data_IF_699231624189
#
_entry.id   IF_699231624189
#
_cell.length_a   1.000
_cell.length_b   1.000
_cell.length_c   1.000
_cell.angle_alpha   90.00
_cell.angle_beta   90.00
_cell.angle_gamma   90.00
#
_symmetry.space_group_name_H-M   'P 1'
#
loop_
_entity.id
_entity.type
_entity.pdbx_description
1 polymer ?
#
# COMPACT_ATOMS: atom_id res chain seq x y z
N UNK A 1 -21.42 -46.16 -31.76
CA UNK A 1 -20.24 -46.75 -31.77
C UNK A 1 -19.08 -46.71 -30.40
N UNK A 2 -18.86 -47.34 -29.32
CA UNK A 2 -17.69 -46.64 -28.69
C UNK A 2 -16.58 -46.94 -29.58
N UNK A 3 -14.98 -46.28 -29.35
CA UNK A 3 -14.05 -46.13 -29.81
C UNK A 3 -12.99 -46.33 -28.29
N UNK A 4 -12.26 -47.48 -28.53
CA UNK A 4 -11.23 -47.72 -27.29
C UNK A 4 -10.11 -48.17 -27.59
N UNK A 5 -9.21 -47.28 -28.34
CA UNK A 5 -7.83 -47.40 -28.81
C UNK A 5 -7.45 -47.38 -27.75
N UNK A 6 -6.95 -48.22 -27.30
CA UNK A 6 -5.24 -48.64 -26.21
C UNK A 6 -4.27 -47.82 -27.18
N UNK A 7 -3.54 -46.71 -26.98
CA UNK A 7 -2.92 -45.94 -27.35
C UNK A 7 -1.29 -46.68 -27.18
N UNK A 8 -1.40 -48.26 -26.38
CA UNK A 8 -0.16 -48.35 -26.12
C UNK A 8 0.25 -50.04 -26.28
N UNK A 9 0.81 -50.56 -26.72
CA UNK A 9 1.02 -52.42 -26.70
C UNK A 9 1.64 -52.69 -25.75
N UNK A 10 1.20 -53.85 -24.78
CA UNK A 10 2.26 -53.93 -23.70
C UNK A 10 3.79 -54.63 -24.00
N UNK A 11 3.78 -55.25 -25.17
CA UNK A 11 5.19 -55.52 -25.75
C UNK A 11 6.16 -54.69 -26.46
N UNK A 12 5.55 -53.48 -26.86
CA UNK A 12 6.29 -52.31 -26.94
C UNK A 12 6.75 -51.36 -26.06
N UNK A 13 5.81 -51.29 -25.15
CA UNK A 13 6.41 -51.22 -23.62
C UNK A 13 7.36 -51.45 -22.78
N UNK A 14 7.15 -53.01 -23.25
CA UNK A 14 8.43 -53.87 -22.12
C UNK A 14 9.71 -53.18 -23.69
N UNK A 15 9.45 -53.68 -24.53
CA UNK A 15 11.00 -53.29 -25.87
C UNK A 15 11.43 -52.01 -25.59
N UNK A 16 10.89 -50.88 -25.10
CA UNK A 16 11.25 -49.24 -24.88
C UNK A 16 11.64 -49.65 -23.18
N UNK A 17 11.69 -50.42 -21.67
CA UNK A 17 12.01 -50.75 -21.22
C UNK A 17 13.18 -51.42 -21.11
N UNK A 18 13.58 -51.96 -21.75
CA UNK A 18 14.28 -52.54 -21.98
C UNK A 18 15.79 -52.21 -22.79
N UNK A 19 15.04 -51.49 -23.82
CA UNK A 19 16.15 -50.33 -24.00
C UNK A 19 16.78 -49.16 -23.15
N UNK A 20 15.71 -48.67 -22.45
CA UNK A 20 15.75 -47.67 -21.46
C UNK A 20 16.91 -48.06 -20.43
N UNK A 21 16.60 -49.12 -19.83
CA UNK A 21 17.40 -50.31 -18.65
C UNK A 21 18.81 -50.19 -19.29
N UNK A 22 18.93 -51.11 -20.78
CA UNK A 22 20.15 -50.99 -21.80
C UNK A 22 21.16 -50.00 -21.26
N UNK A 23 20.46 -48.95 -21.80
CA UNK A 23 20.92 -47.22 -22.16
C UNK A 23 21.17 -46.90 -20.76
N UNK A 24 20.62 -47.11 -19.87
CA UNK A 24 21.08 -46.40 -18.45
C UNK A 24 21.98 -47.35 -17.71
N UNK A 25 22.29 -48.91 -18.13
CA UNK A 25 23.45 -49.49 -17.65
C UNK A 25 24.59 -48.67 -18.46
N UNK A 26 24.64 -48.38 -19.49
CA UNK A 26 25.90 -48.39 -20.36
C UNK A 26 26.31 -46.74 -19.99
N UNK A 27 25.23 -45.73 -19.96
CA UNK A 27 25.28 -44.41 -19.25
C UNK A 27 25.22 -44.07 -17.78
N UNK A 28 25.44 -45.05 -17.02
CA UNK A 28 25.21 -44.86 -15.25
C UNK A 28 26.20 -43.55 -14.78
N UNK A 29 27.12 -43.33 -15.70
CA UNK A 29 28.27 -42.56 -15.27
C UNK A 29 27.76 -41.59 -15.16
N UNK A 30 26.92 -40.98 -16.80
CA UNK A 30 26.51 -39.84 -17.11
C UNK A 30 24.89 -39.01 -16.40
N UNK A 31 24.53 -40.42 -15.86
CA UNK A 31 22.86 -39.93 -15.23
C UNK A 31 23.61 -39.95 -13.73
N UNK A 32 24.84 -40.53 -13.15
CA UNK A 32 24.91 -40.01 -11.80
C UNK A 32 25.57 -38.74 -11.58
N UNK A 33 26.44 -38.20 -12.73
CA UNK A 33 27.11 -36.51 -12.58
C UNK A 33 25.85 -35.71 -13.13
N UNK A 34 24.89 -36.40 -13.98
CA UNK A 34 23.82 -35.44 -14.20
C UNK A 34 22.97 -35.31 -12.81
N UNK A 35 22.79 -36.06 -12.14
CA UNK A 35 21.82 -36.14 -10.68
C UNK A 35 22.74 -35.63 -9.38
N UNK A 36 23.94 -35.80 -9.83
CA UNK A 36 24.82 -35.35 -8.28
C UNK A 36 25.03 -33.66 -8.63
N UNK A 37 24.75 -32.67 -9.81
CA UNK A 37 24.48 -31.72 -10.55
C UNK A 37 23.42 -30.96 -9.96
N UNK A 38 22.23 -31.95 -10.26
CA UNK A 38 20.87 -31.27 -9.29
C UNK A 38 21.04 -31.05 -8.34
N UNK A 39 21.46 -32.28 -7.03
CA UNK A 39 21.68 -31.94 -6.25
C UNK A 39 22.37 -30.96 -5.28
N UNK A 40 23.32 -30.43 -6.04
CA UNK A 40 23.77 -29.36 -5.74
C UNK A 40 23.40 -27.94 -6.24
N UNK A 41 22.91 -27.89 -7.24
CA UNK A 41 22.05 -26.76 -7.58
C UNK A 41 20.94 -26.56 -6.76
N UNK A 42 20.39 -27.61 -6.26
CA UNK A 42 18.76 -27.74 -5.83
C UNK A 42 19.17 -27.78 -4.33
N UNK A 43 20.23 -27.67 -3.57
CA UNK A 43 21.29 -27.75 -1.99
C UNK A 43 21.29 -26.49 -2.19
N UNK A 44 22.04 -25.71 -3.31
CA UNK A 44 22.57 -24.48 -3.08
C UNK A 44 21.84 -23.12 -3.81
N UNK A 45 20.27 -23.90 -3.93
CA UNK A 45 18.82 -22.94 -3.99
C UNK A 45 18.12 -22.85 -2.63
N UNK A 46 18.22 -23.96 -2.11
CA UNK A 46 17.71 -24.19 -1.04
C UNK A 46 18.44 -23.27 0.09
N UNK A 47 19.78 -23.59 -0.05
CA UNK A 47 20.74 -22.56 1.28
C UNK A 47 20.26 -21.04 0.94
N UNK A 48 20.20 -20.66 -0.09
CA UNK A 48 20.25 -18.87 -0.54
C UNK A 48 18.78 -18.38 -0.70
N UNK A 49 17.44 -19.57 -0.69
CA UNK A 49 16.35 -19.21 -0.19
C UNK A 49 16.66 -19.25 1.00
N UNK A 50 17.25 -19.84 2.15
CA UNK A 50 16.92 -19.75 3.39
C UNK A 50 17.76 -19.00 4.06
N UNK A 51 18.65 -18.75 3.65
CA UNK A 51 19.41 -17.61 3.89
C UNK A 51 18.91 -16.36 3.81
N UNK A 52 18.04 -16.09 2.48
CA UNK A 52 17.36 -14.82 2.38
C UNK A 52 15.66 -14.91 3.31
N UNK A 53 15.31 -15.70 3.32
CA UNK A 53 14.25 -15.92 4.38
C UNK A 53 14.75 -15.50 5.78
N UNK A 54 15.70 -16.14 5.88
CA UNK A 54 16.28 -15.59 6.93
C UNK A 54 16.63 -13.83 7.46
N UNK A 55 17.48 -13.61 6.45
CA UNK A 55 17.56 -11.91 6.17
C UNK A 55 16.47 -11.16 6.12
N UNK A 56 15.31 -11.60 5.75
CA UNK A 56 13.90 -10.94 5.56
C UNK A 56 13.10 -10.84 7.07
N UNK A 57 13.29 -12.06 7.69
CA UNK A 57 13.21 -12.08 9.23
C UNK A 57 13.55 -11.05 10.06
N UNK A 58 14.46 -11.07 9.72
CA UNK A 58 15.74 -10.26 10.81
C UNK A 58 15.23 -8.78 10.66
N UNK A 59 14.86 -8.72 9.19
CA UNK A 59 14.54 -6.68 8.50
C UNK A 59 13.19 -6.91 9.34
N UNK A 60 12.43 -7.28 9.29
CA UNK A 60 10.95 -7.50 10.04
C UNK A 60 11.09 -7.06 11.44
N UNK A 61 11.65 -7.65 12.05
CA UNK A 61 12.08 -7.51 13.66
C UNK A 61 12.56 -6.17 13.79
N UNK A 62 13.47 -5.75 13.31
CA UNK A 62 14.41 -4.40 13.35
C UNK A 62 13.18 -3.55 12.62
N UNK A 63 12.55 -3.19 11.81
CA UNK A 63 11.34 -2.37 11.42
C UNK A 63 10.33 -2.49 12.61
N UNK A 64 9.93 -3.31 13.49
CA UNK A 64 9.10 -3.45 14.80
C UNK A 64 10.01 -2.51 15.79
N UNK A 65 11.29 -3.40 16.13
CA UNK A 65 11.84 -2.52 16.98
C UNK A 65 12.17 -1.16 16.47
N UNK A 66 12.38 -0.30 15.34
CA UNK A 66 12.17 1.38 14.62
C UNK A 66 10.99 1.64 15.29
N UNK A 67 9.94 1.09 15.18
CA UNK A 67 8.37 1.55 15.52
C UNK A 67 8.73 2.02 17.08
N UNK A 68 9.19 0.40 17.97
CA UNK A 68 9.19 0.58 19.51
C UNK A 68 10.38 1.71 19.73
N UNK A 69 10.81 1.93 18.75
CA UNK A 69 12.03 3.49 19.39
C UNK A 69 11.35 4.86 18.91
N UNK A 70 10.29 5.00 18.15
CA UNK A 70 9.98 6.29 17.39
C UNK A 70 8.26 6.07 18.55
N UNK A 71 7.89 5.47 19.03
CA UNK A 71 6.72 5.29 20.41
C UNK A 71 7.30 5.76 21.47
N UNK A 72 8.35 5.39 22.03
CA UNK A 72 9.54 6.52 23.22
C UNK A 72 10.06 7.47 22.59
N UNK A 73 9.60 8.34 21.60
CA UNK A 73 10.20 9.20 21.12
C UNK A 73 11.71 9.45 21.33
N UNK A 74 12.32 8.21 20.47
CA UNK A 74 13.80 8.02 19.81
C UNK A 74 13.29 8.03 18.31
N UNK A 75 12.98 8.84 17.48
CA UNK A 75 12.64 8.80 16.48
C UNK A 75 14.64 9.09 15.55
N UNK A 76 15.28 9.62 16.01
CA UNK A 76 17.09 9.35 14.99
C UNK A 76 17.24 7.85 15.17
N UNK A 77 16.97 7.20 16.16
CA UNK A 77 17.57 5.82 16.56
C UNK A 77 16.65 4.66 15.69
N UNK A 78 15.12 5.07 15.55
CA UNK A 78 13.98 4.33 14.50
C UNK A 78 14.65 4.50 13.22
N UNK A 79 14.87 5.75 12.72
CA UNK A 79 15.32 6.53 11.46
C UNK A 79 16.73 5.43 11.34
N UNK A 80 17.56 5.46 11.75
CA UNK A 80 18.89 4.64 11.57
C UNK A 80 18.99 3.68 11.36
N UNK A 81 17.98 2.71 12.46
CA UNK A 81 17.43 1.14 12.17
C UNK A 81 16.93 0.90 10.42
N UNK A 82 15.92 2.01 10.38
CA UNK A 82 15.30 1.88 8.82
C UNK A 82 16.40 2.01 7.65
N UNK A 83 17.35 3.15 7.55
CA UNK A 83 18.18 3.32 6.76
C UNK A 83 19.21 2.06 6.91
N UNK A 84 19.94 1.44 7.22
CA UNK A 84 20.59 0.01 7.62
C UNK A 84 19.65 -0.47 6.42
N UNK A 85 18.63 -0.95 6.61
CA UNK A 85 17.75 -1.57 5.80
C UNK A 85 17.70 -1.23 4.45
N UNK A 86 17.41 0.27 4.58
CA UNK A 86 17.10 0.72 2.74
C UNK A 86 18.66 0.78 2.40
N UNK A 87 19.86 0.68 3.10
CA UNK A 87 21.02 0.96 2.48
C UNK A 87 21.24 -0.92 1.80
N UNK A 88 21.11 -1.41 2.52
CA UNK A 88 21.57 -3.10 2.51
C UNK A 88 20.42 -3.90 1.27
N UNK A 89 19.38 -3.49 1.32
CA UNK A 89 18.19 -4.23 0.67
C UNK A 89 17.35 -2.97 -0.10
N UNK A 90 17.76 -2.10 -0.59
CA UNK A 90 17.24 -0.86 -1.17
C UNK A 90 16.31 -1.94 -2.41
N UNK A 91 16.16 -2.36 -2.90
CA UNK A 91 15.62 -2.99 -4.02
C UNK A 91 14.35 -4.15 -3.51
N UNK A 92 14.81 -4.58 -2.40
CA UNK A 92 13.80 -5.30 -2.19
C UNK A 92 12.41 -5.13 -1.77
N UNK A 93 11.28 -5.58 -1.59
CA UNK A 93 9.91 -5.56 -0.59
C UNK A 93 9.99 -4.61 1.00
N UNK A 94 11.03 -5.12 1.73
CA UNK A 94 11.38 -5.11 2.86
C UNK A 94 11.98 -4.29 2.87
N UNK A 95 13.03 -3.60 2.07
CA UNK A 95 13.85 -2.20 1.71
C UNK A 95 12.61 -1.01 1.45
N UNK A 96 11.71 -1.46 0.51
CA UNK A 96 10.15 -0.75 -0.13
C UNK A 96 9.60 -0.05 1.48
N UNK A 97 9.15 -1.17 1.80
CA UNK A 97 8.71 -1.64 3.26
C UNK A 97 9.10 -0.33 4.28
N UNK A 98 10.89 -0.38 4.72
CA UNK A 98 11.41 -0.25 5.45
C UNK A 98 11.34 1.58 5.11
N UNK A 99 11.33 1.50 3.98
CA UNK A 99 11.13 3.26 3.85
C UNK A 99 9.83 3.91 3.62
N UNK A 100 9.04 2.85 3.92
CA UNK A 100 7.47 3.31 4.04
C UNK A 100 7.13 3.59 5.49
N UNK A 101 7.94 2.86 6.62
CA UNK A 101 8.21 3.17 7.59
C UNK A 101 9.04 3.81 7.89
N UNK A 102 9.94 4.85 7.80
CA UNK A 102 10.91 5.33 7.76
C UNK A 102 9.72 6.58 7.48
N UNK A 103 9.11 7.19 6.60
CA UNK A 103 8.28 8.59 6.43
C UNK A 103 7.12 8.28 6.88
N UNK A 104 5.85 7.28 7.53
CA UNK A 104 5.62 7.38 8.29
C UNK A 104 5.95 7.58 9.85
N UNK A 105 6.94 7.13 10.11
CA UNK A 105 7.32 7.72 12.04
C UNK A 105 7.77 9.35 11.34
N UNK A 106 8.74 9.23 10.57
CA UNK A 106 8.93 11.02 10.64
C UNK A 106 7.68 11.68 10.12
N UNK A 107 6.77 11.29 9.65
CA UNK A 107 5.67 12.41 9.58
C UNK A 107 4.56 12.64 11.08
N UNK A 108 4.65 11.22 11.55
CA UNK A 108 4.15 11.04 13.02
C UNK A 108 4.96 11.53 14.30
N UNK A 109 6.18 11.95 13.66
CA UNK A 109 7.20 12.73 14.93
C UNK A 109 7.52 13.85 14.78
N UNK A 110 7.04 14.21 13.54
CA UNK A 110 7.02 15.98 13.37
C UNK A 110 8.08 16.04 12.53
N UNK A 111 9.03 15.18 12.14
CA UNK A 111 10.18 15.97 10.95
C UNK A 111 9.88 15.86 9.87
N UNK A 112 8.81 16.51 9.42
CA UNK A 112 7.60 16.55 8.27
C UNK A 112 8.66 16.84 7.26
N UNK A 113 10.42 17.64 6.90
CA UNK A 113 10.99 17.92 6.33
C UNK A 113 11.18 16.24 5.19
N UNK A 114 11.64 15.35 6.54
CA UNK A 114 12.24 13.91 6.17
C UNK A 114 10.82 12.93 5.50
N UNK A 115 9.91 13.26 5.96
CA UNK A 115 8.75 12.81 5.29
C UNK A 115 8.52 13.04 4.23
N UNK A 116 8.76 14.38 3.80
CA UNK A 116 8.32 14.54 2.31
C UNK A 116 9.31 13.98 1.47
N UNK A 117 10.45 14.62 1.72
CA UNK A 117 11.77 13.34 1.05
C UNK A 117 11.64 12.25 0.77
N UNK A 118 11.10 11.19 1.79
CA UNK A 118 11.15 9.79 1.69
C UNK A 118 10.49 9.57 1.20
N UNK A 119 8.58 10.15 1.11
CA UNK A 119 7.44 10.03 0.37
C UNK A 119 7.82 10.49 -0.89
N UNK A 120 8.58 11.42 -1.41
CA UNK A 120 8.98 11.70 -2.94
C UNK A 120 9.33 10.71 -3.62
N UNK A 121 10.62 10.13 -2.95
CA UNK A 121 11.43 8.87 -2.86
C UNK A 121 10.75 7.49 -3.43
N UNK A 122 9.79 7.42 -2.69
CA UNK A 122 9.05 6.26 -2.92
C UNK A 122 7.78 6.38 -4.13
N UNK A 123 7.71 7.57 -4.48
CA UNK A 123 6.60 7.81 -5.41
C UNK A 123 7.95 8.09 -6.80
N UNK A 124 8.86 8.75 -6.48
CA UNK A 124 10.20 8.71 -7.88
C UNK A 124 10.18 7.25 -8.13
N UNK A 125 10.81 6.47 -7.21
CA UNK A 125 11.16 4.96 -7.65
C UNK A 125 9.94 4.19 -7.85
N UNK A 126 9.01 4.13 -7.83
CA UNK A 126 7.24 3.68 -8.40
C UNK A 126 7.83 2.02 -8.21
N UNK A 127 8.18 1.61 -7.37
CA UNK A 127 8.19 0.08 -7.28
C UNK A 127 7.69 -0.52 -6.26
N UNK A 128 6.95 0.37 -5.27
CA UNK A 128 5.54 -0.73 -4.57
C UNK A 128 4.10 0.33 -4.93
N UNK A 129 3.67 -0.22 -5.85
CA UNK A 129 2.45 0.47 -6.27
C UNK A 129 1.22 0.51 -5.10
N UNK A 130 1.15 -0.49 -4.17
CA UNK A 130 0.11 -0.45 -3.09
C UNK A 130 0.63 0.38 -2.33
N UNK A 131 1.74 0.99 -2.36
CA UNK A 131 2.16 2.27 -0.89
C UNK A 131 2.04 3.62 -1.81
N UNK A 132 1.86 3.77 -3.08
CA UNK A 132 1.91 5.28 -3.76
C UNK A 132 0.57 5.72 -2.86
N UNK A 133 -0.87 5.33 -2.85
CA UNK A 133 -1.62 6.25 -2.63
C UNK A 133 -1.50 6.80 -1.25
N UNK A 134 -0.84 5.82 -0.51
CA UNK A 134 -0.54 6.37 0.90
C UNK A 134 0.79 7.64 0.88
N UNK A 135 1.88 7.28 -0.13
CA UNK A 135 2.83 8.33 -0.34
C UNK A 135 2.59 9.46 -0.73
N UNK A 136 1.48 9.62 -1.78
CA UNK A 136 1.01 10.75 -2.42
C UNK A 136 0.68 11.39 -0.82
N UNK A 137 -0.67 10.61 -0.45
CA UNK A 137 -1.48 11.68 0.98
C UNK A 137 -0.31 11.85 2.20
N UNK A 138 0.19 11.05 2.56
CA UNK A 138 1.51 11.73 3.14
C UNK A 138 2.67 12.53 3.03
N UNK A 139 3.00 12.65 1.35
CA UNK A 139 3.85 13.78 1.08
C UNK A 139 2.91 15.03 1.20
N UNK A 140 1.62 15.12 0.90
CA UNK A 140 0.74 16.44 0.77
C UNK A 140 0.70 16.41 2.24
N UNK A 141 0.48 15.98 3.20
CA UNK A 141 0.40 15.97 4.36
C UNK A 141 1.46 16.39 5.15
N UNK A 142 2.94 16.12 4.73
CA UNK A 142 4.16 16.60 4.79
C UNK A 142 4.14 18.20 4.82
N UNK A 143 4.28 18.16 3.23
CA UNK A 143 4.04 19.77 2.72
C UNK A 143 3.35 20.76 3.47
N UNK A 144 2.10 20.26 3.31
CA UNK A 144 0.91 21.07 3.90
C UNK A 144 2.00 21.71 5.81
N UNK A 145 2.20 20.88 6.37
CA UNK A 145 2.70 20.92 7.93
C UNK A 145 4.00 21.90 7.98
N UNK A 146 3.91 21.69 6.55
CA UNK A 146 5.96 22.58 6.12
C UNK A 146 5.16 23.94 5.60
N UNK A 147 4.45 24.23 5.42
CA UNK A 147 3.81 25.69 5.20
C UNK A 147 3.96 25.41 3.32
N UNK A 148 4.77 24.43 2.57
CA UNK A 148 4.76 24.04 1.52
C UNK A 148 3.34 23.98 1.03
N UNK A 149 2.76 25.23 0.73
CA UNK A 149 0.93 24.60 0.29
C UNK A 149 1.09 24.34 -0.95
N UNK A 150 1.88 25.08 -1.91
CA UNK A 150 1.49 24.56 -3.61
C UNK A 150 2.06 23.32 -3.62
N UNK A 151 3.24 23.16 -2.75
CA UNK A 151 3.81 21.02 -3.01
C UNK A 151 2.82 20.12 -2.36
N UNK A 152 2.04 20.75 -1.37
CA UNK A 152 1.08 19.93 -0.68
C UNK A 152 -0.36 20.10 -1.83
N UNK A 153 -1.06 20.75 -2.16
CA UNK A 153 -2.02 21.04 -3.24
C UNK A 153 -1.70 19.82 -4.66
N UNK A 154 -0.60 19.98 -4.77
CA UNK A 154 0.07 18.89 -5.92
C UNK A 154 -0.02 17.53 -5.75
N UNK A 155 0.50 17.18 -4.51
CA UNK A 155 0.65 15.76 -4.21
C UNK A 155 -1.03 15.59 -4.22
N UNK A 156 -1.73 16.14 -3.28
CA UNK A 156 -3.32 15.88 -3.01
C UNK A 156 -4.21 15.89 -4.38
N UNK A 157 -3.59 16.49 -5.17
CA UNK A 157 -4.65 16.69 -6.55
C UNK A 157 -4.11 15.50 -7.01
N UNK A 158 -2.89 15.20 -7.32
CA UNK A 158 -2.20 13.71 -8.02
C UNK A 158 -2.93 12.71 -7.42
N UNK A 159 -3.11 12.33 -5.50
CA UNK A 159 -3.71 11.61 -5.19
C UNK A 159 -5.02 11.37 -5.74
N UNK A 160 -5.73 12.44 -5.64
CA UNK A 160 -7.13 12.18 -6.54
C UNK A 160 -7.43 11.92 -7.57
N UNK A 161 -6.84 12.46 -8.89
CA UNK A 161 -6.74 11.82 -10.06
C UNK A 161 -6.31 10.45 -10.38
N UNK A 162 -5.59 9.65 -8.80
CA UNK A 162 -4.61 8.62 -9.70
C UNK A 162 -5.50 7.65 -8.76
N UNK A 163 -6.03 8.46 -7.27
CA UNK A 163 -6.49 7.08 -6.88
C UNK A 163 -7.73 7.64 -5.81
N UNK A 164 -9.18 7.97 -6.90
CA UNK A 164 -10.51 8.18 -6.41
C UNK A 164 -10.87 7.62 -5.70
N UNK A 165 -10.92 5.87 -5.79
CA UNK A 165 -11.74 5.41 -5.43
C UNK A 165 -10.92 4.66 -3.95
N UNK A 166 -9.61 5.28 -3.49
CA UNK A 166 -8.94 4.66 -2.14
C UNK A 166 -9.76 5.42 -1.02
N UNK A 167 -9.40 4.56 -0.01
CA UNK A 167 -10.63 4.90 0.98
C UNK A 167 -9.82 6.09 1.92
N UNK A 168 -8.73 6.58 1.35
CA UNK A 168 -8.09 7.57 1.73
C UNK A 168 -8.88 8.90 0.80
N UNK A 169 -9.42 8.87 -0.37
CA UNK A 169 -9.75 9.87 -1.05
C UNK A 169 -10.43 11.02 -0.49
N UNK A 170 -11.28 10.55 0.50
CA UNK A 170 -12.69 11.29 1.08
C UNK A 170 -11.86 12.48 1.87
N UNK A 171 -10.79 11.69 2.77
CA UNK A 171 -9.72 12.92 4.00
C UNK A 171 -9.05 13.41 3.03
N UNK A 172 -8.09 13.16 1.99
CA UNK A 172 -7.29 14.01 0.69
C UNK A 172 -8.21 14.84 0.13
N UNK A 173 -9.44 15.05 -0.21
CA UNK A 173 -10.45 15.88 -0.89
C UNK A 173 -10.51 17.30 0.56
N UNK A 174 -10.99 16.53 1.48
CA UNK A 174 -11.21 17.04 2.70
C UNK A 174 -9.66 18.53 3.32
N UNK A 175 -8.63 17.78 3.27
CA UNK A 175 -7.06 18.03 3.69
C UNK A 175 -6.65 19.31 2.20
N UNK A 176 -7.17 18.91 1.06
CA UNK A 176 -7.12 20.01 -0.05
C UNK A 176 -8.20 20.99 0.00
N UNK A 177 -9.25 20.70 0.32
CA UNK A 177 -10.23 22.03 0.39
C UNK A 177 -10.08 22.78 1.88
N UNK A 178 -9.13 22.07 3.03
CA UNK A 178 -8.75 23.26 3.90
C UNK A 178 -7.30 23.87 3.48
N UNK A 179 -6.38 23.53 2.66
CA UNK A 179 -5.39 23.96 2.65
C UNK A 179 -5.65 25.30 1.54
N UNK A 180 -6.85 24.79 0.04
CA UNK A 180 -7.46 25.98 -0.26
C UNK A 180 -8.10 26.97 0.35
N UNK A 181 -8.29 27.12 1.81
CA UNK A 181 -9.32 27.80 2.77
C UNK A 181 -7.66 29.04 2.79
N UNK A 182 -6.98 28.70 3.37
CA UNK A 182 -5.76 28.34 4.02
C UNK A 182 -4.69 29.47 3.55
N UNK A 183 -4.94 29.22 2.01
CA UNK A 183 -4.23 29.95 0.59
C UNK A 183 -5.41 30.90 0.31
N UNK A 184 -6.65 31.33 0.31
CA UNK A 184 -7.27 32.31 0.51
C UNK A 184 -8.19 31.56 -0.77
N UNK A 185 -8.04 30.47 -1.27
CA UNK A 185 -8.90 30.22 -2.46
C UNK A 185 -10.31 29.18 -1.86
N UNK A 186 -10.95 29.91 -1.74
CA UNK A 186 -12.20 29.90 -1.07
C UNK A 186 -13.40 29.33 -1.88
N UNK A 187 -13.34 29.61 -3.37
CA UNK A 187 -13.97 29.19 -4.07
C UNK A 187 -13.82 27.20 -4.81
N UNK A 188 -12.34 27.43 -4.75
CA UNK A 188 -11.63 26.15 -4.85
C UNK A 188 -11.90 25.41 -3.65
N UNK A 189 -12.05 25.45 -2.61
CA UNK A 189 -12.36 24.72 -0.73
C UNK A 189 -13.37 24.38 -1.22
N UNK A 190 -14.72 25.40 -1.59
CA UNK A 190 -15.94 24.68 -2.18
C UNK A 190 -15.99 24.14 -2.74
N UNK A 191 -15.77 24.07 -3.80
CA UNK A 191 -15.69 22.95 -5.22
C UNK A 191 -15.32 21.34 -4.83
N UNK A 192 -14.39 21.62 -3.85
CA UNK A 192 -13.70 20.37 -3.18
C UNK A 192 -14.40 19.46 -2.12
N UNK A 193 -15.15 20.42 -1.06
CA UNK A 193 -16.08 19.91 -0.04
C UNK A 193 -17.57 19.26 -0.98
N UNK A 194 -17.45 20.34 -2.12
CA UNK A 194 -19.31 19.66 -2.48
C UNK A 194 -18.70 18.78 -3.41
N UNK A 195 -17.43 18.14 -3.92
CA UNK A 195 -17.26 17.01 -4.21
C UNK A 195 -17.16 15.86 -3.31
N UNK A 196 -16.44 16.58 -2.13
CA UNK A 196 -16.30 15.53 -1.12
C UNK A 196 -17.82 15.18 -0.59
N UNK A 197 -18.94 15.66 -0.55
CA UNK A 197 -20.31 15.27 -0.07
C UNK A 197 -20.80 14.52 -1.00
N UNK A 198 -20.40 15.04 -2.34
CA UNK A 198 -21.16 14.37 -3.65
C UNK A 198 -20.64 12.70 -3.42
N UNK A 199 -19.30 12.98 -3.66
CA UNK A 199 -18.62 11.31 -4.39
C UNK A 199 -18.38 10.38 -3.01
N UNK A 200 -18.34 11.02 -1.66
CA UNK A 200 -17.84 10.36 -0.71
C UNK A 200 -19.37 10.42 0.47
N UNK A 201 -20.34 10.33 0.19
CA UNK A 201 -21.26 10.52 1.00
C UNK A 201 -21.52 9.23 2.07
N UNK A 202 -21.71 9.94 3.30
CA UNK A 202 -21.51 8.80 4.49
C UNK A 202 -20.47 8.68 5.09
N UNK A 203 -19.17 8.90 4.28
CA UNK A 203 -17.78 9.07 5.29
C UNK A 203 -17.37 9.83 5.90
N UNK A 204 -16.87 9.51 7.37
CA UNK A 204 -16.62 10.59 8.50
C UNK A 204 -16.73 12.01 8.38
N UNK A 205 -15.84 12.49 7.32
CA UNK A 205 -15.33 13.66 6.63
C UNK A 205 -16.30 14.46 5.85
N UNK A 206 -17.36 13.88 4.94
CA UNK A 206 -18.43 14.23 4.51
C UNK A 206 -19.35 14.62 5.16
N UNK A 207 -19.67 13.97 6.57
CA UNK A 207 -20.38 14.49 7.79
C UNK A 207 -19.93 15.81 8.41
N UNK A 208 -18.68 15.68 8.52
CA UNK A 208 -17.83 16.88 9.25
C UNK A 208 -18.42 18.22 8.17
N UNK A 209 -18.05 17.83 6.96
CA UNK A 209 -18.36 19.20 5.62
C UNK A 209 -19.75 19.40 6.17
N UNK A 210 -20.52 18.73 6.11
CA UNK A 210 -22.12 18.64 6.35
C UNK A 210 -22.55 19.47 7.24
N UNK A 211 -22.20 19.33 8.41
CA UNK A 211 -22.66 20.01 9.93
C UNK A 211 -21.77 21.35 9.92
N UNK A 212 -20.50 21.48 8.73
CA UNK A 212 -20.01 22.82 9.07
C UNK A 212 -20.16 24.18 8.35
N UNK A 213 -20.83 23.21 7.04
CA UNK A 213 -21.37 23.62 6.04
C UNK A 213 -22.98 23.66 5.52
N UNK A 214 -23.37 23.12 6.03
CA UNK A 214 -24.91 23.28 6.27
C UNK A 214 -25.57 24.74 6.32
N UNK A 215 -26.56 25.16 5.36
CA UNK A 215 -26.85 26.29 5.19
C UNK A 215 -27.90 25.89 6.78
N UNK A 216 -27.85 26.96 7.47
CA UNK A 216 -28.63 26.96 9.12
C UNK A 216 -29.84 26.50 8.73
N UNK A 217 -30.15 25.34 9.24
CA UNK A 217 -31.65 24.21 8.81
C UNK A 217 -32.43 25.43 8.32
N UNK A 218 -32.80 25.12 7.02
CA UNK A 218 -34.25 25.78 6.86
C UNK A 218 -35.28 25.17 8.14
N UNK A 219 -35.47 25.75 9.43
CA UNK A 219 -35.98 25.06 10.24
C UNK A 219 -37.49 24.50 9.94
N UNK A 220 -37.51 23.22 9.48
CA UNK A 220 -38.82 22.76 8.96
C UNK A 220 -39.62 23.33 9.95
N UNK A 221 -40.88 23.65 8.99
CA UNK A 221 -41.90 24.49 10.36
C UNK A 221 -42.51 23.42 11.28
N UNK A 222 -41.93 23.46 12.57
CA UNK A 222 -42.48 23.05 13.78
C UNK A 222 -44.11 23.11 13.26
N UNK A 223 -44.48 21.76 12.85
CA UNK A 223 -45.67 21.58 12.66
C UNK A 223 -46.80 21.79 13.60
N UNK A 224 -47.55 22.90 13.46
CA UNK A 224 -48.22 23.43 15.15
C UNK A 224 -49.01 22.43 15.14
N UNK A 225 -49.11 22.03 16.84
CA UNK A 225 -49.85 21.25 16.76
C UNK A 225 -51.41 21.11 16.79
N UNK A 226 -52.17 20.37 15.99
CA UNK A 226 -53.32 20.58 14.77
C UNK A 226 -54.12 21.33 16.33
N UNK A 227 -54.29 22.97 16.15
CA UNK A 227 -55.79 23.13 17.18
C UNK A 227 -57.08 22.14 16.65
N UNK A 228 -57.01 21.24 17.85
CA UNK A 228 -58.52 20.61 17.71
C UNK A 228 -59.55 21.66 17.84
N UNK A 229 -60.30 21.84 16.88
CA UNK A 229 -61.50 22.84 16.19
C UNK A 229 -62.31 21.67 17.10
N UNK A 230 -62.90 21.95 18.70
CA UNK A 230 -64.13 21.33 19.28
C UNK A 230 -65.67 21.03 18.56
N UNK A 231 -65.83 19.90 18.10
CA UNK A 231 -67.17 20.06 17.62
C UNK A 231 -68.54 20.38 18.27
N UNK A 232 -69.25 21.10 17.39
CA UNK A 232 -70.31 21.93 18.21
C UNK A 232 -71.21 20.58 18.29
N UNK A 233 -71.92 21.14 19.92
CA UNK A 233 -72.85 20.36 20.76
C UNK A 233 -73.80 21.58 21.43
#
# INVERSE_FOLDING_TARGET
MPNNKNWFNASQVQELLEKAAAWSKTHWQTLASAVGVIVVFTALGLYFVSNYMAAKKQCWEKISYAQGYASQGMTAQAIQILDEIIAKYSSSDVGQQARFVKADISYKTGTYNIAATVYQNIINVNRAKSMLPFAYAGLGYSKENLGDYPGAISAYRTFIEKYPNHYLAARVYDSLARVYLVTGSAESAKEMYEKLMTLYPGTYWSQQVQKNFAPPAQKQPVAQPSREIPAPK
#
